data_IF_385435485461
#
_entry.id   IF_385435485461
#
_cell.length_a   1.000
_cell.length_b   1.000
_cell.length_c   1.000
_cell.angle_alpha   90.00
_cell.angle_beta   90.00
_cell.angle_gamma   90.00
#
_symmetry.space_group_name_H-M   'P 1'
#
loop_
_entity.id
_entity.type
_entity.pdbx_description
1 polymer ?
#
# COMPACT_ATOMS: atom_id res chain seq x y z
N UNK A 1 4.05 1.02 -2.09
CA UNK A 1 4.29 1.92 -2.97
C UNK A 1 3.50 2.44 -4.15
N UNK A 2 2.84 1.13 -5.12
CA UNK A 2 2.23 1.58 -5.95
C UNK A 2 0.87 3.02 -5.51
N UNK A 3 0.42 2.58 -4.73
CA UNK A 3 -0.50 4.06 -4.41
C UNK A 3 0.08 5.28 -4.42
N UNK A 4 1.47 5.88 -3.68
CA UNK A 4 2.23 6.77 -4.20
C UNK A 4 2.74 7.19 -5.47
N UNK A 5 2.54 6.23 -6.41
CA UNK A 5 2.74 6.33 -8.03
C UNK A 5 1.44 6.70 -8.44
N UNK A 6 -0.03 6.14 -8.23
CA UNK A 6 -0.97 6.23 -8.59
C UNK A 6 -1.29 7.71 -8.05
N UNK A 7 -1.08 8.05 -7.25
CA UNK A 7 -1.77 9.30 -6.36
C UNK A 7 -0.83 10.94 -7.26
N UNK A 8 0.27 10.84 -7.22
CA UNK A 8 1.10 10.93 -8.19
C UNK A 8 1.03 11.43 -9.47
N UNK A 9 0.78 10.51 -10.33
CA UNK A 9 0.49 10.32 -11.61
C UNK A 9 -1.15 11.46 -11.50
N UNK A 10 -2.25 11.13 -10.90
CA UNK A 10 -3.51 11.64 -10.77
C UNK A 10 -3.41 13.07 -10.21
N UNK A 11 -2.43 13.34 -9.70
CA UNK A 11 -1.89 15.16 -9.18
C UNK A 11 -1.44 15.60 -10.26
N UNK A 12 -0.53 14.84 -11.29
CA UNK A 12 0.43 15.71 -12.19
C UNK A 12 -0.65 15.81 -13.53
N UNK A 13 -1.70 14.18 -13.80
CA UNK A 13 -2.47 14.03 -14.71
C UNK A 13 -3.78 13.86 -14.92
N UNK A 14 -5.02 14.82 -14.26
CA UNK A 14 -6.24 14.41 -13.65
C UNK A 14 -6.96 14.77 -14.59
N UNK A 15 -6.77 15.32 -15.97
CA UNK A 15 -7.54 14.61 -16.88
C UNK A 15 -7.43 13.17 -17.92
N UNK A 16 -6.14 12.34 -17.38
CA UNK A 16 -6.42 11.35 -17.44
C UNK A 16 -7.01 10.24 -16.52
N UNK A 17 -7.26 10.73 -15.87
CA UNK A 17 -7.99 9.98 -14.62
C UNK A 17 -9.32 10.06 -14.27
N UNK A 18 -9.95 8.97 -14.30
CA UNK A 18 -11.51 9.36 -14.52
C UNK A 18 -12.00 9.18 -12.74
N UNK A 19 -11.28 8.24 -11.88
CA UNK A 19 -11.61 8.26 -10.51
C UNK A 19 -10.39 7.65 -10.16
N UNK A 20 -9.72 7.49 -8.99
CA UNK A 20 -9.03 6.59 -7.84
C UNK A 20 -9.23 5.64 -6.82
N UNK A 21 -9.04 4.55 -7.54
CA UNK A 21 -9.16 3.78 -5.80
C UNK A 21 -7.98 3.07 -4.96
N UNK A 22 -7.51 3.47 -4.24
CA UNK A 22 -6.27 3.29 -3.32
C UNK A 22 -6.66 2.13 -1.83
N UNK A 23 -5.58 1.24 -1.79
CA UNK A 23 -5.74 0.38 -0.92
C UNK A 23 -4.52 0.37 -0.34
N UNK A 24 -4.73 0.61 0.76
CA UNK A 24 -3.33 1.39 1.93
C UNK A 24 -2.43 1.90 1.30
N UNK A 25 -2.50 2.90 1.01
CA UNK A 25 -1.50 3.46 0.09
C UNK A 25 -0.32 4.17 0.98
N UNK A 26 1.03 4.46 0.27
CA UNK A 26 2.10 4.63 0.29
C UNK A 26 1.89 6.66 0.01
N UNK A 27 2.18 7.06 0.87
CA UNK A 27 2.47 9.01 0.20
C UNK A 27 1.69 9.92 0.86
N UNK A 28 0.98 9.57 1.86
CA UNK A 28 -0.06 10.25 2.56
C UNK A 28 0.58 10.88 3.92
N UNK A 29 1.59 10.35 4.14
CA UNK A 29 2.88 10.43 5.53
C UNK A 29 3.98 9.76 5.61
N UNK A 30 4.68 10.46 6.51
CA UNK A 30 6.18 10.29 6.26
C UNK A 30 6.37 8.80 7.05
N UNK A 31 5.81 8.62 8.31
CA UNK A 31 5.98 7.14 8.47
C UNK A 31 6.04 5.71 7.95
N UNK A 32 7.14 4.96 7.76
CA UNK A 32 6.72 3.63 7.38
C UNK A 32 7.61 2.78 8.55
N UNK A 33 7.10 1.45 8.83
CA UNK A 33 7.77 0.25 9.06
C UNK A 33 9.42 0.30 8.56
N UNK A 34 10.38 0.46 9.35
CA UNK A 34 11.37 0.32 8.50
C UNK A 34 11.90 -1.37 9.08
N UNK A 35 11.39 -2.00 10.26
CA UNK A 35 11.90 -3.35 10.35
C UNK A 35 11.17 -4.30 8.91
N UNK A 36 9.76 -3.98 8.23
CA UNK A 36 9.12 -4.09 7.14
C UNK A 36 10.60 -4.05 5.85
N UNK A 37 11.00 -2.62 6.36
CA UNK A 37 11.23 -2.23 4.38
C UNK A 37 12.78 -3.44 4.56
N UNK A 38 13.80 -3.48 5.44
CA UNK A 38 15.13 -3.24 5.80
C UNK A 38 14.98 -5.29 5.88
N UNK A 39 13.87 -5.55 6.47
CA UNK A 39 13.67 -7.12 6.55
C UNK A 39 13.46 -7.54 5.31
N UNK A 40 12.48 -7.09 4.62
CA UNK A 40 12.41 -7.18 3.37
C UNK A 40 13.41 -7.63 2.07
N UNK A 41 14.20 -6.36 1.94
CA UNK A 41 15.23 -5.98 1.13
C UNK A 41 16.80 -7.71 1.90
N UNK A 42 16.59 -7.52 3.25
CA UNK A 42 17.87 -8.38 3.61
C UNK A 42 17.63 -10.06 3.61
N UNK A 43 15.93 -10.44 3.93
CA UNK A 43 15.90 -11.50 4.01
C UNK A 43 16.27 -12.47 2.53
N UNK A 44 16.96 -13.52 2.92
CA UNK A 44 16.93 -14.50 1.97
C UNK A 44 16.69 -15.79 2.21
N UNK A 45 16.04 -16.46 3.54
CA UNK A 45 15.57 -17.37 4.20
C UNK A 45 14.62 -17.39 4.73
N UNK A 46 13.27 -18.76 4.54
CA UNK A 46 12.33 -18.63 4.79
C UNK A 46 11.67 -18.42 5.76
N UNK A 47 12.69 -18.75 7.12
CA UNK A 47 12.08 -18.08 8.63
C UNK A 47 12.37 -16.56 8.35
N UNK A 48 13.60 -16.00 8.19
CA UNK A 48 13.41 -14.32 7.88
C UNK A 48 12.41 -13.99 7.13
N UNK A 49 12.14 -14.58 5.99
CA UNK A 49 11.51 -13.73 4.82
C UNK A 49 9.76 -13.74 5.86
N UNK A 50 9.26 -15.22 6.57
CA UNK A 50 8.25 -15.54 6.97
C UNK A 50 8.01 -14.34 8.43
N UNK A 51 8.49 -13.80 8.50
CA UNK A 51 8.03 -13.19 9.97
C UNK A 51 8.54 -11.77 9.08
N UNK A 52 8.90 -11.08 8.12
CA UNK A 52 8.68 -9.81 7.15
C UNK A 52 7.14 -9.84 6.84
N UNK A 53 7.55 -11.51 6.02
CA UNK A 53 5.72 -11.01 5.59
C UNK A 53 4.21 -11.30 6.73
N UNK A 54 4.80 -11.35 7.95
CA UNK A 54 3.59 -11.24 8.95
C UNK A 54 2.84 -10.18 8.88
N UNK A 55 3.93 -9.16 8.73
CA UNK A 55 3.67 -7.74 9.05
C UNK A 55 2.41 -7.30 8.27
N UNK A 56 2.57 -7.73 6.70
CA UNK A 56 1.22 -7.03 5.96
C UNK A 56 0.12 -7.57 6.27
N UNK A 57 -0.02 -8.61 7.51
CA UNK A 57 -1.51 -9.40 7.49
C UNK A 57 -1.86 -8.93 9.15
N UNK A 58 -2.93 -8.82 9.40
CA UNK A 58 -3.50 -9.26 10.80
C UNK A 58 -3.37 -10.32 11.25
N UNK A 59 -4.31 -10.83 10.47
CA UNK A 59 -4.05 -12.78 10.15
C UNK A 59 -2.62 -13.49 10.08
N UNK A 60 -1.98 -13.16 10.65
CA UNK A 60 -0.49 -14.01 10.50
C UNK A 60 -0.23 -15.46 9.82
N UNK A 61 -1.80 -15.72 9.89
CA UNK A 61 -1.52 -16.96 9.16
C UNK A 61 -2.02 -17.34 7.65
N UNK A 62 -2.52 -16.37 7.14
CA UNK A 62 -2.32 -16.23 5.99
C UNK A 62 -0.90 -16.56 5.20
N UNK A 63 0.06 -16.22 5.88
CA UNK A 63 1.63 -16.61 5.85
C UNK A 63 1.97 -17.86 5.37
N UNK A 64 1.34 -18.33 4.00
CA UNK A 64 1.96 -19.96 4.01
C UNK A 64 3.19 -20.55 3.74
N UNK A 65 3.47 -21.50 3.29
CA UNK A 65 4.73 -21.78 2.88
C UNK A 65 5.19 -21.18 1.17
N UNK A 66 4.12 -21.40 0.36
CA UNK A 66 3.68 -21.41 -1.06
C UNK A 66 4.37 -19.71 -1.13
N UNK A 67 3.13 -18.83 -0.30
CA UNK A 67 3.73 -17.28 -0.41
C UNK A 67 5.29 -17.42 -0.36
N UNK A 68 5.64 -17.85 0.92
CA UNK A 68 7.20 -17.46 1.45
C UNK A 68 8.08 -17.91 -0.06
N UNK A 69 7.73 -19.17 -0.44
CA UNK A 69 8.61 -19.81 -1.76
C UNK A 69 8.41 -18.68 -2.94
N UNK A 70 7.16 -18.53 -3.04
CA UNK A 70 7.28 -17.40 -4.53
C UNK A 70 7.87 -16.03 -3.78
N UNK A 71 8.08 -15.36 -2.81
CA UNK A 71 8.66 -14.49 -2.76
C UNK A 71 9.89 -14.26 -3.13
N UNK A 72 10.63 -15.96 -1.80
CA UNK A 72 12.10 -16.33 -2.19
C UNK A 72 12.68 -16.38 -3.68
N UNK A 73 11.73 -16.75 -4.54
CA UNK A 73 11.78 -17.27 -6.17
C UNK A 73 11.75 -15.40 -6.66
N UNK A 74 10.88 -15.12 -6.94
CA UNK A 74 11.15 -13.65 -7.27
C UNK A 74 12.26 -13.10 -6.85
N UNK A 75 12.50 -12.92 -5.37
CA UNK A 75 13.78 -12.35 -4.82
C UNK A 75 15.24 -12.80 -5.97
N UNK A 76 15.44 -14.20 -6.09
CA UNK A 76 16.44 -14.79 -6.90
C UNK A 76 16.67 -14.18 -8.15
N UNK A 77 15.33 -13.84 -9.04
CA UNK A 77 15.78 -13.67 -10.24
C UNK A 77 16.47 -12.37 -10.40
N UNK A 78 17.50 -12.56 -11.54
CA UNK A 78 18.65 -11.47 -11.94
C UNK A 78 18.25 -9.68 -11.76
N UNK A 79 19.02 -9.27 -10.85
CA UNK A 79 18.66 -8.08 -10.86
C UNK A 79 17.54 -7.49 -9.55
N UNK A 80 16.80 -8.06 -9.43
CA UNK A 80 15.56 -7.98 -8.22
C UNK A 80 15.99 -7.66 -7.05
N UNK A 81 17.45 -8.12 -6.65
CA UNK A 81 17.85 -7.74 -5.06
C UNK A 81 18.43 -6.48 -5.33
N UNK A 82 19.23 -5.65 -6.31
CA UNK A 82 20.14 -4.59 -6.54
C UNK A 82 18.72 -3.87 -6.54
N UNK A 83 17.92 -3.47 -7.25
CA UNK A 83 16.77 -3.36 -7.62
C UNK A 83 15.47 -2.94 -6.26
N UNK A 84 15.80 -3.70 -5.25
CA UNK A 84 15.32 -4.15 -4.39
C UNK A 84 16.10 -2.90 -3.45
N UNK A 85 16.84 -3.16 -2.96
CA UNK A 85 18.04 -2.20 -2.69
C UNK A 85 18.05 -0.64 -2.96
N UNK A 86 17.88 -0.81 -4.12
CA UNK A 86 17.77 0.57 -4.86
C UNK A 86 16.69 1.64 -4.20
N UNK A 87 15.60 0.57 -4.64
CA UNK A 87 14.25 1.31 -4.11
C UNK A 87 14.21 1.85 -3.16
N UNK A 88 14.55 0.81 -1.82
CA UNK A 88 14.25 1.10 -0.44
C UNK A 88 15.24 2.29 -0.03
N UNK A 89 16.47 2.32 -0.55
CA UNK A 89 17.41 3.58 0.21
C UNK A 89 16.85 5.04 -0.55
N UNK A 90 16.35 4.84 -1.61
CA UNK A 90 15.39 5.99 -2.17
C UNK A 90 14.35 6.49 -1.99
N UNK A 91 13.51 5.69 -1.43
CA UNK A 91 12.09 5.74 -1.28
C UNK A 91 11.98 5.81 0.35
N UNK A 92 12.32 4.89 1.03
CA UNK A 92 12.10 4.65 2.83
C UNK A 92 13.08 5.05 3.27
N UNK A 93 14.60 6.10 3.13
CA UNK A 93 15.57 5.87 3.90
C UNK A 93 15.38 5.91 5.63
N UNK A 94 16.11 5.28 6.28
CA UNK A 94 16.07 5.60 7.77
C UNK A 94 14.24 5.07 8.18
N UNK A 95 13.34 4.70 7.58
CA UNK A 95 11.81 4.46 7.85
C UNK A 95 11.10 5.39 7.75
N UNK A 96 11.45 6.45 6.83
CA UNK A 96 10.94 7.24 6.18
C UNK A 96 10.43 7.40 5.09
N UNK A 97 9.22 7.82 4.22
CA UNK A 97 8.93 7.95 3.02
C UNK A 97 9.53 9.20 2.44
N UNK A 98 9.90 9.69 1.31
CA UNK A 98 10.55 10.88 0.94
C UNK A 98 9.56 11.24 0.25
N UNK A 99 8.47 10.41 -1.18
CA UNK A 99 7.24 10.87 -1.47
C UNK A 99 6.29 10.76 -0.86
N UNK A 100 6.14 12.10 -0.09
CA UNK A 100 4.79 12.63 0.64
C UNK A 100 4.03 13.54 -0.09
N UNK A 101 2.90 13.60 -0.40
CA UNK A 101 2.22 14.34 -1.25
C UNK A 101 1.19 14.95 -0.60
N UNK A 102 0.75 15.02 0.37
CA UNK A 102 0.02 15.79 1.52
C UNK A 102 -0.22 17.21 1.54
N UNK A 103 0.84 17.92 0.92
CA UNK A 103 0.99 19.06 0.08
C UNK A 103 0.55 19.61 -0.85
N UNK A 104 -0.01 18.60 -1.66
CA UNK A 104 -0.33 18.67 -3.14
C UNK A 104 -2.31 18.26 -2.70
N UNK A 105 -2.67 17.49 -1.95
CA UNK A 105 -4.12 16.93 -2.10
C UNK A 105 -5.11 18.14 -2.64
N UNK A 106 -4.65 19.28 -2.62
CA UNK A 106 -5.87 19.86 -2.66
C UNK A 106 -6.35 20.08 -4.01
N UNK A 107 -4.46 19.60 -4.68
CA UNK A 107 -4.95 19.55 -6.65
C UNK A 107 -5.78 18.40 -7.14
N UNK A 108 -6.29 17.52 -5.98
CA UNK A 108 -7.13 16.45 -6.53
C UNK A 108 -8.51 16.93 -6.73
N UNK A 109 -8.97 16.57 -8.08
CA UNK A 109 -9.89 17.00 -8.46
C UNK A 109 -10.95 16.02 -9.13
N UNK A 110 -10.37 15.11 -9.23
CA UNK A 110 -11.13 13.32 -9.32
C UNK A 110 -11.97 12.84 -8.53
N UNK A 111 -13.04 11.84 -8.27
CA UNK A 111 -13.60 11.34 -6.88
C UNK A 111 -12.68 10.34 -6.31
N UNK A 112 -12.00 10.22 -5.34
CA UNK A 112 -11.12 9.00 -4.89
C UNK A 112 -11.84 8.47 -3.45
N UNK A 113 -11.69 7.42 -3.28
CA UNK A 113 -11.81 6.19 -2.52
C UNK A 113 -10.44 5.61 -2.14
N UNK A 114 -10.68 5.34 -0.74
CA UNK A 114 -9.25 4.97 0.09
C UNK A 114 -9.77 3.62 1.15
N UNK A 115 -9.45 2.51 1.01
CA UNK A 115 -9.26 1.27 1.58
C UNK A 115 -8.06 0.87 2.31
N UNK A 116 -8.50 0.94 3.55
CA UNK A 116 -7.36 0.78 4.25
C UNK A 116 -7.54 -0.58 6.07
N UNK A 117 -6.91 -1.26 6.38
CA UNK A 117 -6.97 -1.66 7.16
C UNK A 117 -6.37 -1.30 8.36
N UNK A 118 -7.39 -1.42 9.54
CA UNK A 118 -7.03 -0.93 10.59
C UNK A 118 -5.37 -1.76 11.42
N UNK A 119 -5.43 -2.68 11.19
CA UNK A 119 -4.58 -3.07 11.92
C UNK A 119 -3.00 -3.39 11.21
N UNK A 120 -3.26 -2.40 10.03
CA UNK A 120 -1.86 -2.54 9.29
C UNK A 120 -0.94 -2.06 10.13
N UNK A 121 0.46 -2.73 9.96
CA UNK A 121 1.84 -2.77 10.32
C UNK A 121 2.98 -2.17 9.60
N UNK A 122 2.54 -1.69 8.40
CA UNK A 122 3.56 -1.38 7.32
C UNK A 122 3.45 -0.18 7.22
N UNK A 123 2.17 0.62 7.36
CA UNK A 123 1.63 2.46 7.04
C UNK A 123 0.76 2.35 8.04
N UNK A 124 0.75 3.49 8.75
CA UNK A 124 -0.50 3.93 10.13
C UNK A 124 -1.33 4.16 9.30
N UNK A 125 -2.98 3.52 9.66
CA UNK A 125 -3.84 4.17 8.88
C UNK A 125 -4.25 5.17 9.20
N UNK A 126 -3.36 5.70 10.14
CA UNK A 126 -3.88 7.53 10.30
C UNK A 126 -3.45 8.33 9.30
N UNK A 127 -2.70 7.63 8.53
CA UNK A 127 -2.40 8.36 7.30
C UNK A 127 -3.78 8.77 6.27
N UNK A 128 -4.55 8.16 6.57
CA UNK A 128 -5.72 8.39 5.32
C UNK A 128 -6.36 9.84 6.16
N UNK A 129 -6.48 10.40 7.53
CA UNK A 129 -7.07 11.46 7.34
C UNK A 129 -6.67 12.27 7.12
N UNK A 130 -4.90 12.27 5.81
CA UNK A 130 -4.52 13.63 5.14
C UNK A 130 -5.47 13.55 3.92
N UNK A 131 -6.19 12.94 3.73
CA UNK A 131 -7.61 12.68 2.52
C UNK A 131 -8.99 13.32 2.94
N UNK A 132 -9.48 13.79 4.35
CA UNK A 132 -10.11 13.57 5.37
C UNK A 132 -11.43 14.50 4.69
N UNK A 133 -12.21 14.55 4.08
CA UNK A 133 -13.21 15.55 3.35
C UNK A 133 -12.78 15.29 2.03
N UNK A 134 -11.52 14.73 1.25
CA UNK A 134 -11.68 14.80 -0.01
C UNK A 134 -12.07 13.40 -0.61
N UNK A 135 -11.88 12.16 -0.02
CA UNK A 135 -11.87 11.19 -0.55
C UNK A 135 -13.02 10.40 0.42
N UNK A 136 -13.78 9.10 0.12
CA UNK A 136 -14.42 7.87 1.15
C UNK A 136 -13.05 7.12 1.18
N UNK A 137 -12.68 7.74 2.84
CA UNK A 137 -12.21 6.30 3.75
C UNK A 137 -13.02 5.41 4.17
N UNK A 138 -12.36 4.19 3.49
CA UNK A 138 -12.92 2.60 4.32
C UNK A 138 -11.91 2.36 5.38
N UNK A 139 -12.03 2.21 6.61
CA UNK A 139 -11.65 1.53 7.53
C UNK A 139 -11.68 0.17 7.48
N UNK A 140 -11.10 -1.25 7.71
CA UNK A 140 -11.46 -2.54 7.63
C UNK A 140 -10.63 -2.74 8.88
N UNK A 141 -11.99 -3.25 9.92
CA UNK A 141 -11.89 -4.05 11.32
C UNK A 141 -11.18 -5.57 10.84
N UNK A 142 -10.38 -5.62 11.85
CA UNK A 142 -9.24 -7.23 11.52
C UNK A 142 -8.30 -6.86 10.19
N UNK A 143 -8.28 -5.91 9.48
CA UNK A 143 -7.16 -5.95 8.08
C UNK A 143 -6.08 -5.34 8.61
N UNK A 144 -4.75 -5.80 8.14
CA UNK A 144 -3.94 -5.21 7.90
C UNK A 144 -3.38 -4.33 6.56
N UNK A 145 -2.38 -4.20 5.92
CA UNK A 145 -1.61 -4.07 5.40
C UNK A 145 -1.97 -4.55 3.62
N UNK A 146 -2.48 -5.38 3.58
CA UNK A 146 -3.29 -6.05 2.19
C UNK A 146 -4.74 -6.63 2.68
N UNK A 147 -5.68 -5.60 2.93
CA UNK A 147 -7.12 -5.92 3.05
C UNK A 147 -8.25 -6.41 1.61
N UNK A 148 -7.11 -6.46 0.77
CA UNK A 148 -7.51 -6.73 -0.88
C UNK A 148 -7.18 -8.08 -0.68
N UNK A 149 -6.94 -9.15 0.50
CA UNK A 149 -6.55 -10.61 0.44
C UNK A 149 -7.34 -10.41 2.10
N UNK A 150 -6.77 -10.23 3.15
CA UNK A 150 -7.98 -10.37 4.53
C UNK A 150 -9.37 -10.15 4.19
N UNK A 151 -9.90 -9.41 3.58
CA UNK A 151 -11.31 -8.93 3.07
C UNK A 151 -11.73 -8.63 2.30
N UNK A 152 -11.20 -9.35 1.09
CA UNK A 152 -11.50 -9.56 -0.68
C UNK A 152 -12.64 -9.06 -0.88
N UNK A 153 -13.84 -9.93 0.00
CA UNK A 153 -15.41 -9.30 -0.48
C UNK A 153 -15.58 -8.18 -0.08
N UNK A 154 -15.13 -7.50 0.66
CA UNK A 154 -15.40 -6.19 0.99
C UNK A 154 -14.36 -5.26 0.23
N UNK A 155 -13.38 -4.94 0.07
CA UNK A 155 -12.54 -4.12 -0.55
C UNK A 155 -13.47 -4.25 -2.40
N UNK A 156 -13.68 -5.75 -2.71
CA UNK A 156 -14.22 -5.57 -4.28
C UNK A 156 -15.66 -4.97 -4.54
N UNK A 157 -16.18 -5.18 -2.95
CA UNK A 157 -17.79 -4.64 -2.95
C UNK A 157 -17.44 -3.10 -2.84
N UNK A 158 -16.58 -2.34 -2.07
CA UNK A 158 -16.30 -0.96 -2.19
C UNK A 158 -16.31 -0.69 -3.20
N UNK A 159 -14.83 -0.89 -3.86
CA UNK A 159 -14.87 -0.63 -5.31
C UNK A 159 -15.10 -0.72 -6.34
N UNK A 160 -16.26 -1.66 -6.05
CA UNK A 160 -17.39 -1.98 -7.43
C UNK A 160 -18.61 -1.04 -7.00
N UNK A 161 -19.31 -0.25 -5.93
CA UNK A 161 -19.68 0.21 -5.65
C UNK A 161 -19.37 1.76 -6.06
N UNK A 162 -17.97 2.04 -5.65
CA UNK A 162 -17.70 3.11 -6.02
C UNK A 162 -17.23 3.48 -7.92
N UNK A 163 -17.30 2.72 -8.17
CA UNK A 163 -17.18 2.63 -10.38
C UNK A 163 -18.36 2.82 -10.54
N UNK A 164 -19.19 2.01 -10.23
CA UNK A 164 -20.14 2.38 -10.57
C UNK A 164 -21.17 4.05 -9.89
N UNK A 165 -20.67 4.52 -9.35
CA UNK A 165 -21.03 5.94 -8.83
C UNK A 165 -20.60 6.65 -9.97
N UNK A 166 -19.44 6.12 -10.40
CA UNK A 166 -18.61 7.47 -11.26
C UNK A 166 -19.32 7.26 -12.91
N UNK A 167 -19.91 5.69 -12.94
CA UNK A 167 -20.42 5.69 -14.33
C UNK A 167 -21.57 6.29 -14.57
N UNK A 168 -22.59 6.59 -13.35
CA UNK A 168 -23.79 7.64 -13.15
C UNK A 168 -23.77 8.93 -13.39
N UNK A 169 -22.88 9.39 -13.25
CA UNK A 169 -22.53 11.29 -12.90
C UNK A 169 -21.95 11.59 -14.13
#
# INVERSE_FOLDING_TARGET
MGGAVALAFTLEHPDRVASLALVAPAGLGEEINADYIDGFVAAERRRELKGVLELLFADQGLVNRTMVDDVLRYKRLDGVQEALTTVAAAMYPSGRQTAVLTGQLDRLTVPVLVVWGEQDRVLAPAHAGALAGRARVELLAGAGHSPHMEAANEVNRLVAAFLDEQEGA
#
